data_IF_665915205062
#
_entry.id   IF_665915205062
#
_cell.length_a   1.000
_cell.length_b   1.000
_cell.length_c   1.000
_cell.angle_alpha   90.00
_cell.angle_beta   90.00
_cell.angle_gamma   90.00
#
_symmetry.space_group_name_H-M   'P 1'
#
loop_
_entity.id
_entity.type
_entity.pdbx_description
1 polymer ?
#
# COMPACT_ATOMS: atom_id res chain seq x y z
N UNK A 1 -2.84 -20.30 3.41
CA UNK A 1 -2.97 -21.53 4.43
C UNK A 1 -4.51 -21.61 4.84
N UNK A 2 -4.91 -20.18 5.81
CA UNK A 2 -6.13 -20.21 5.71
C UNK A 2 -7.42 -20.80 4.94
N UNK A 3 -7.27 -20.20 4.17
CA UNK A 3 -8.19 -20.22 2.86
C UNK A 3 -8.30 -21.47 2.28
N UNK A 4 -7.45 -22.56 2.75
CA UNK A 4 -7.39 -24.03 2.26
C UNK A 4 -8.21 -24.70 3.03
N UNK A 5 -7.57 -24.46 4.17
CA UNK A 5 -8.76 -24.59 5.18
C UNK A 5 -9.96 -24.29 5.26
N UNK A 6 -10.81 -23.35 5.05
CA UNK A 6 -12.11 -23.21 4.92
C UNK A 6 -12.78 -23.87 3.04
N UNK A 7 -11.75 -24.10 2.73
CA UNK A 7 -12.20 -25.17 1.21
C UNK A 7 -12.81 -26.66 1.56
N UNK A 8 -12.12 -27.00 2.71
CA UNK A 8 -12.44 -28.76 3.03
C UNK A 8 -13.83 -29.05 3.08
N UNK A 9 -14.08 -30.25 2.70
CA UNK A 9 -15.63 -30.62 2.96
C UNK A 9 -15.74 -31.02 4.09
N UNK A 10 -17.20 -30.75 5.02
CA UNK A 10 -17.11 -31.22 5.66
C UNK A 10 -16.90 -32.51 6.26
N UNK A 11 -16.46 -33.58 5.64
CA UNK A 11 -15.90 -35.02 5.62
C UNK A 11 -14.44 -34.89 5.97
N UNK A 12 -13.78 -34.29 5.19
CA UNK A 12 -12.17 -33.69 5.36
C UNK A 12 -11.85 -33.64 7.21
N UNK A 13 -12.81 -32.52 7.39
CA UNK A 13 -12.81 -31.49 8.89
C UNK A 13 -13.21 -32.97 9.80
N UNK A 14 -13.93 -33.82 9.61
CA UNK A 14 -14.05 -34.97 10.51
C UNK A 14 -13.52 -35.51 10.87
N UNK A 15 -12.90 -35.94 9.42
CA UNK A 15 -11.26 -37.30 9.26
C UNK A 15 -10.43 -36.60 10.27
N UNK A 16 -10.40 -35.33 10.81
CA UNK A 16 -8.94 -34.32 11.63
C UNK A 16 -9.24 -34.43 12.66
N UNK A 17 -10.75 -35.16 13.34
CA UNK A 17 -10.93 -35.03 14.47
C UNK A 17 -10.96 -33.82 15.22
N UNK A 18 -11.01 -32.76 14.41
CA UNK A 18 -11.26 -30.98 15.08
C UNK A 18 -12.67 -31.01 14.74
N UNK A 19 -13.02 -30.23 16.03
CA UNK A 19 -14.47 -29.66 16.30
C UNK A 19 -14.87 -28.91 15.45
N UNK A 20 -16.43 -29.36 15.00
CA UNK A 20 -17.13 -29.14 13.80
C UNK A 20 -17.64 -27.32 14.11
N UNK A 21 -17.12 -26.32 13.20
CA UNK A 21 -17.03 -25.27 13.24
C UNK A 21 -18.63 -24.62 13.03
N UNK A 22 -18.61 -23.41 13.87
CA UNK A 22 -19.86 -23.15 13.34
C UNK A 22 -20.41 -22.06 12.34
N UNK A 23 -21.58 -22.32 11.49
CA UNK A 23 -21.50 -21.68 10.61
C UNK A 23 -21.20 -20.28 10.48
N UNK A 24 -21.26 -19.72 11.10
CA UNK A 24 -21.07 -18.51 11.86
C UNK A 24 -19.20 -17.80 12.05
N UNK A 25 -19.04 -19.23 12.21
CA UNK A 25 -17.56 -18.98 12.69
C UNK A 25 -17.12 -18.86 11.36
N UNK A 26 -17.32 -19.62 10.89
CA UNK A 26 -16.94 -19.83 9.43
C UNK A 26 -16.92 -18.58 8.34
N UNK A 27 -17.89 -17.98 8.37
CA UNK A 27 -18.17 -16.81 7.64
C UNK A 27 -17.16 -16.07 8.22
N UNK A 28 -17.53 -15.85 9.26
CA UNK A 28 -16.21 -14.79 10.00
C UNK A 28 -15.22 -15.00 9.48
N UNK A 29 -14.53 -16.07 9.54
CA UNK A 29 -12.90 -16.54 8.99
C UNK A 29 -12.91 -16.67 6.90
N UNK A 30 -14.13 -16.45 6.46
CA UNK A 30 -14.04 -16.11 5.46
C UNK A 30 -13.96 -14.16 5.33
N UNK A 31 -14.78 -13.87 5.75
CA UNK A 31 -14.82 -12.09 6.18
C UNK A 31 -13.84 -11.62 6.14
N UNK A 32 -12.74 -12.21 7.14
CA UNK A 32 -11.18 -12.24 7.72
C UNK A 32 -10.83 -12.13 6.73
N UNK A 33 -10.75 -13.24 5.74
CA UNK A 33 -9.77 -13.78 4.98
C UNK A 33 -9.53 -12.29 3.55
N UNK A 34 -11.25 -12.08 3.73
CA UNK A 34 -11.73 -11.09 2.21
C UNK A 34 -10.68 -10.15 2.98
N UNK A 35 -10.99 -9.62 4.15
CA UNK A 35 -10.70 -8.65 4.88
C UNK A 35 -9.17 -8.12 4.70
N UNK A 36 -8.33 -9.10 4.81
CA UNK A 36 -6.70 -9.30 4.67
C UNK A 36 -6.33 -9.87 3.30
N UNK A 37 -7.20 -9.62 2.44
CA UNK A 37 -6.50 -9.47 1.04
C UNK A 37 -5.95 -8.83 0.36
N UNK A 38 -6.18 -6.83 0.75
CA UNK A 38 -5.39 -5.91 0.07
C UNK A 38 -3.98 -5.94 1.24
N UNK A 39 -3.71 -6.16 2.17
CA UNK A 39 -2.41 -6.48 2.63
C UNK A 39 -1.90 -7.36 2.51
N UNK A 40 -2.41 -8.81 1.73
CA UNK A 40 -1.83 -9.83 1.40
C UNK A 40 -1.22 -9.29 -0.31
N UNK A 41 -2.04 -8.59 -1.26
CA UNK A 41 -1.32 -7.76 -2.38
C UNK A 41 -0.34 -6.90 -2.19
N UNK A 42 -0.47 -6.29 -1.06
CA UNK A 42 0.59 -5.10 -0.82
C UNK A 42 1.79 -5.63 -0.44
N UNK A 43 1.76 -6.58 0.54
CA UNK A 43 2.86 -7.06 1.14
C UNK A 43 3.79 -8.21 -0.37
N UNK A 44 2.97 -8.67 -1.22
CA UNK A 44 3.33 -9.52 -2.12
C UNK A 44 3.94 -8.23 -3.23
N UNK A 45 3.54 -7.43 -3.62
CA UNK A 45 3.84 -6.09 -3.96
C UNK A 45 5.16 -5.37 -3.52
N UNK A 46 5.68 -5.57 -2.14
CA UNK A 46 7.28 -4.96 -1.71
C UNK A 46 7.61 -5.77 -1.27
N UNK A 47 7.78 -7.57 -1.46
CA UNK A 47 8.12 -8.20 -1.12
C UNK A 47 9.78 -8.44 -1.63
N UNK A 48 10.93 -8.64 -1.48
CA UNK A 48 12.08 -9.64 -1.64
C UNK A 48 12.47 -9.63 -3.40
N UNK A 49 11.80 -10.47 -3.74
CA UNK A 49 12.30 -10.54 -5.05
C UNK A 49 11.75 -9.76 -6.20
N UNK A 50 11.32 -8.56 -6.18
CA UNK A 50 10.54 -7.87 -7.08
C UNK A 50 11.22 -6.49 -7.59
N UNK A 51 12.32 -6.74 -6.94
CA UNK A 51 13.51 -5.09 -7.30
C UNK A 51 12.57 -3.60 -6.49
N UNK A 52 11.73 -3.90 -5.48
CA UNK A 52 10.73 -2.67 -5.30
C UNK A 52 11.44 -1.62 -5.16
N UNK A 53 11.03 -0.83 -5.93
CA UNK A 53 11.78 0.98 -5.98
C UNK A 53 11.39 1.79 -5.09
N UNK A 54 11.96 2.29 -4.43
CA UNK A 54 11.48 3.81 -3.07
C UNK A 54 10.26 4.24 -3.86
N UNK A 55 10.38 4.26 -5.69
CA UNK A 55 8.78 4.90 -6.17
C UNK A 55 7.48 4.61 -5.82
N UNK A 56 7.69 3.08 -5.61
CA UNK A 56 6.64 2.32 -5.34
C UNK A 56 5.63 2.30 -3.38
N UNK A 57 6.69 2.86 -3.39
CA UNK A 57 5.85 2.91 -1.53
C UNK A 57 4.76 3.88 -0.99
N UNK A 58 4.97 5.15 -1.99
CA UNK A 58 3.17 5.92 -1.74
C UNK A 58 2.26 5.34 -2.50
N UNK A 59 2.49 4.64 -3.92
CA UNK A 59 1.23 3.97 -4.69
C UNK A 59 0.70 2.61 -3.96
N UNK A 60 1.73 2.17 -3.17
CA UNK A 60 1.34 0.77 -3.15
C UNK A 60 0.61 0.98 -1.61
N UNK A 61 0.66 2.41 -0.94
CA UNK A 61 -0.01 2.67 0.94
C UNK A 61 -1.63 3.68 0.31
N UNK A 62 -0.88 4.26 -0.80
CA UNK A 62 -2.36 4.67 -1.54
C UNK A 62 -3.65 3.55 -1.81
N UNK A 63 -3.21 3.07 -2.65
CA UNK A 63 -3.90 1.63 -3.26
C UNK A 63 -4.43 1.08 -2.16
N UNK A 64 -4.17 1.01 -1.06
CA UNK A 64 -3.96 -0.25 0.41
C UNK A 64 -4.84 0.64 1.08
N UNK A 65 -4.93 2.28 1.14
CA UNK A 65 -5.97 3.00 1.95
C UNK A 65 -7.59 3.03 1.12
N UNK A 66 -7.46 2.87 -0.47
CA UNK A 66 -8.64 2.84 -0.97
C UNK A 66 -9.62 1.80 -0.52
N UNK A 67 -8.23 0.78 -1.22
CA UNK A 67 -9.13 -0.97 -0.83
C UNK A 67 -9.68 -1.16 1.10
N UNK A 68 -9.19 -0.49 1.32
CA UNK A 68 -10.05 -0.34 3.00
C UNK A 68 -10.98 0.38 2.97
N UNK A 69 -11.32 1.68 2.40
CA UNK A 69 -12.17 2.54 2.36
C UNK A 69 -13.13 1.72 2.15
N UNK A 70 -13.32 1.22 0.88
CA UNK A 70 -13.74 -0.16 -0.03
C UNK A 70 -14.58 -0.90 1.16
N UNK A 71 -14.04 -1.68 1.85
CA UNK A 71 -14.04 -2.76 2.92
C UNK A 71 -14.65 -2.22 4.15
N UNK A 72 -14.57 -1.09 4.53
CA UNK A 72 -15.20 -0.31 5.42
C UNK A 72 -16.99 0.17 4.84
N UNK A 73 -17.20 -0.05 4.10
CA UNK A 73 -18.37 0.28 2.96
C UNK A 73 -19.22 -1.15 2.87
N UNK A 74 -17.96 -1.96 2.92
CA UNK A 74 -19.00 -3.98 2.47
C UNK A 74 -19.07 -4.24 4.08
N UNK A 75 -18.50 -4.07 4.49
CA UNK A 75 -18.12 -5.09 5.97
C UNK A 75 -18.74 -3.91 7.32
N UNK A 76 -18.68 -2.65 6.97
CA UNK A 76 -19.11 -1.51 8.16
C UNK A 76 -18.85 -2.07 9.68
N UNK A 77 -17.69 -3.01 9.82
CA UNK A 77 -17.54 -3.60 11.37
C UNK A 77 -15.85 -2.92 12.04
N UNK A 78 -15.81 -3.22 13.64
CA UNK A 78 -14.86 -2.35 14.40
C UNK A 78 -13.48 -2.86 13.88
N UNK A 79 -13.29 -3.98 13.38
CA UNK A 79 -11.96 -4.79 12.86
C UNK A 79 -11.48 -4.15 11.80
N UNK A 80 -12.97 -3.54 10.63
CA UNK A 80 -11.88 -2.87 9.48
C UNK A 80 -11.97 -1.46 9.86
N UNK A 81 -12.42 -0.35 10.55
CA UNK A 81 -11.97 0.74 10.65
C UNK A 81 -10.84 1.23 11.82
N UNK A 82 -10.69 -0.31 12.54
CA UNK A 82 -8.95 -0.41 13.45
C UNK A 82 -8.11 -1.10 12.26
N UNK A 83 -7.79 -1.69 11.53
CA UNK A 83 -7.44 -1.32 10.62
C UNK A 83 -6.89 -0.15 9.54
N UNK A 84 -7.97 0.62 9.12
CA UNK A 84 -7.96 1.71 8.29
C UNK A 84 -7.07 2.49 9.30
N UNK A 85 -7.56 2.67 10.78
CA UNK A 85 -7.08 3.55 11.58
C UNK A 85 -5.25 3.18 11.61
N UNK A 86 -4.91 2.08 12.09
CA UNK A 86 -3.66 1.58 12.35
C UNK A 86 -2.68 1.50 11.13
N UNK A 87 -3.24 1.29 10.04
CA UNK A 87 -2.47 1.25 8.70
C UNK A 87 -2.21 2.97 8.09
N UNK A 88 -2.93 3.53 8.63
CA UNK A 88 -2.99 5.44 8.48
C UNK A 88 -1.90 5.91 9.42
N UNK A 89 -2.22 5.51 10.57
CA UNK A 89 -0.95 5.58 11.25
C UNK A 89 0.51 5.15 11.30
N UNK A 90 0.51 3.75 10.83
CA UNK A 90 1.62 3.12 10.80
C UNK A 90 2.50 3.97 9.21
N UNK A 91 1.53 4.16 8.58
CA UNK A 91 2.25 4.46 7.06
C UNK A 91 2.78 6.28 6.83
N UNK A 92 1.78 6.60 7.59
CA UNK A 92 2.29 8.48 7.67
C UNK A 92 3.93 8.48 7.78
N UNK A 93 4.76 7.73 8.59
CA UNK A 93 6.09 7.86 8.27
C UNK A 93 6.74 7.46 7.03
N UNK A 94 6.54 7.43 6.54
CA UNK A 94 6.41 6.60 4.35
C UNK A 94 6.09 7.68 3.96
N UNK A 95 4.83 8.00 4.27
CA UNK A 95 3.99 9.30 3.18
C UNK A 95 4.72 10.53 3.19
N UNK A 96 5.26 10.68 4.72
CA UNK A 96 5.34 12.17 5.00
C UNK A 96 6.87 12.09 4.86
N UNK A 97 7.52 11.27 4.20
CA UNK A 97 9.53 11.48 3.45
C UNK A 97 9.70 11.43 2.40
N UNK A 98 10.24 12.64 2.49
CA UNK A 98 10.68 13.39 1.11
C UNK A 98 11.31 12.40 -0.09
N UNK A 99 12.10 11.29 0.41
CA UNK A 99 12.42 10.19 -0.72
C UNK A 99 11.59 9.61 -0.89
N UNK A 100 10.64 8.96 -0.65
CA UNK A 100 9.62 8.40 -1.27
C UNK A 100 8.43 9.30 -1.97
N UNK A 101 8.28 10.51 -1.58
CA UNK A 101 7.43 11.46 -2.59
C UNK A 101 8.17 11.82 -4.09
N UNK A 102 9.50 12.18 -3.64
CA UNK A 102 10.57 12.27 -4.88
C UNK A 102 10.24 11.50 -6.04
N UNK A 103 10.94 9.94 -5.13
CA UNK A 103 11.11 9.23 -5.83
C UNK A 103 9.74 8.68 -6.77
N UNK A 104 8.90 8.69 -6.09
CA UNK A 104 7.57 8.19 -6.98
C UNK A 104 6.88 9.55 -7.33
N UNK A 105 7.16 10.52 -7.70
CA UNK A 105 6.97 11.99 -8.28
C UNK A 105 7.94 11.79 -9.92
N UNK A 106 9.37 11.35 -9.32
CA UNK A 106 10.48 11.46 -10.58
C UNK A 106 9.81 9.88 -11.38
N UNK A 107 9.24 8.93 -11.03
CA UNK A 107 9.17 7.28 -11.74
C UNK A 107 8.16 7.92 -12.68
N UNK A 108 7.93 7.54 -14.01
CA UNK A 108 7.35 7.97 -15.38
C UNK A 108 6.53 6.90 -14.83
N UNK A 109 6.35 5.76 -14.50
CA UNK A 109 4.81 5.15 -14.21
C UNK A 109 3.67 5.87 -13.28
N UNK A 110 4.03 6.54 -12.54
CA UNK A 110 3.64 7.21 -11.15
C UNK A 110 3.29 9.13 -11.30
N UNK A 111 4.41 9.85 -11.70
CA UNK A 111 4.18 10.86 -11.85
C UNK A 111 4.04 11.28 -10.79
N UNK A 112 3.18 12.10 -11.15
CA UNK A 112 2.59 13.45 -10.21
C UNK A 112 0.74 12.83 -9.87
N UNK A 113 0.43 11.48 -10.65
CA UNK A 113 -0.71 11.43 -10.79
C UNK A 113 -1.65 10.99 -9.52
N UNK A 114 -0.89 10.50 -8.28
CA UNK A 114 -1.22 9.96 -6.95
C UNK A 114 -1.11 11.17 -6.32
N UNK A 115 -1.11 12.11 -6.22
CA UNK A 115 -0.88 13.05 -5.46
C UNK A 115 -2.11 14.54 -6.48
N UNK A 116 -2.76 15.20 -5.24
CA UNK A 116 -3.77 16.19 -5.38
C UNK A 116 -3.83 17.22 -4.49
N UNK A 117 -4.72 18.50 -5.08
CA UNK A 117 -4.80 19.74 -4.18
C UNK A 117 -3.37 20.14 -4.06
N UNK A 118 -3.57 20.87 -3.23
CA UNK A 118 -2.05 21.84 -2.13
C UNK A 118 -0.68 21.05 -2.44
N UNK A 119 -0.81 19.90 -1.59
CA UNK A 119 0.21 18.87 -2.04
C UNK A 119 0.85 18.99 -2.94
N UNK A 120 0.14 18.59 -4.37
CA UNK A 120 0.45 18.77 -6.05
C UNK A 120 1.01 19.24 -5.90
N UNK A 121 0.71 21.04 -6.04
CA UNK A 121 1.11 22.22 -6.19
C UNK A 121 2.19 22.19 -5.16
N UNK A 122 2.44 21.88 -4.00
CA UNK A 122 3.59 22.20 -3.43
C UNK A 122 4.59 21.24 -3.58
N UNK A 123 4.54 19.64 -3.83
CA UNK A 123 5.66 19.22 -4.41
C UNK A 123 6.19 19.54 -5.97
N UNK A 124 5.49 20.44 -6.71
CA UNK A 124 5.67 20.85 -8.07
C UNK A 124 6.86 21.96 -7.77
N UNK A 125 6.76 22.70 -6.82
CA UNK A 125 7.17 23.79 -6.77
C UNK A 125 8.40 23.50 -6.23
N UNK A 126 8.47 22.24 -5.36
CA UNK A 126 9.86 21.51 -4.99
C UNK A 126 10.36 21.09 -5.95
N UNK A 127 10.02 20.55 -6.87
CA UNK A 127 10.87 19.34 -7.94
C UNK A 127 11.11 20.80 -8.81
N UNK A 128 10.27 21.90 -9.07
CA UNK A 128 11.28 22.70 -9.86
C UNK A 128 12.42 23.54 -9.51
N UNK A 129 12.16 24.42 -8.24
CA UNK A 129 13.36 24.69 -7.12
C UNK A 129 14.31 23.77 -7.21
N UNK A 130 14.25 22.12 -6.61
CA UNK A 130 15.38 21.29 -6.88
C UNK A 130 15.97 21.17 -8.53
N UNK A 131 15.12 20.86 -9.71
CA UNK A 131 15.75 21.11 -10.66
C UNK A 131 16.57 22.30 -11.03
N UNK A 132 15.73 23.73 -11.18
CA UNK A 132 17.25 24.76 -10.99
C UNK A 132 18.66 24.77 -9.95
N UNK A 133 18.23 24.24 -9.11
CA UNK A 133 19.46 23.90 -8.12
C UNK A 133 20.65 22.90 -8.79
N UNK A 134 19.86 21.98 -9.57
CA UNK A 134 20.68 20.79 -10.11
C UNK A 134 21.25 21.47 -11.43
N UNK A 135 20.89 22.42 -11.96
CA UNK A 135 21.38 23.21 -13.54
C UNK A 135 22.47 24.15 -12.91
N UNK A 136 22.08 24.96 -11.85
CA UNK A 136 23.16 25.58 -11.36
C UNK A 136 24.49 25.67 -10.68
N UNK A 137 24.80 23.93 -10.36
CA UNK A 137 25.75 23.34 -10.21
C UNK A 137 26.38 22.74 -11.59
N UNK A 138 25.77 22.80 -12.25
CA UNK A 138 26.32 21.86 -13.62
C UNK A 138 27.32 22.68 -14.52
N UNK A 139 27.29 24.07 -13.90
CA UNK A 139 27.85 25.18 -14.73
C UNK A 139 29.28 25.36 -13.88
N UNK A 140 30.03 24.08 -13.71
CA UNK A 140 31.40 24.96 -14.45
C UNK A 140 32.17 23.59 -14.83
N UNK A 141 31.99 23.65 -16.32
CA UNK A 141 33.49 23.14 -17.05
C UNK A 141 33.46 23.45 -18.40
N UNK A 142 34.30 23.87 -18.77
CA UNK A 142 35.11 24.10 -19.83
C UNK A 142 34.58 25.64 -20.64
N UNK A 143 35.80 26.67 -20.27
CA UNK A 143 37.10 26.75 -21.66
C UNK A 143 38.08 26.84 -20.51
N UNK A 144 38.81 26.51 -20.34
CA UNK A 144 40.58 26.78 -20.46
C UNK A 144 41.15 26.17 -21.88
N UNK A 145 41.67 27.23 -22.94
CA UNK A 145 42.20 26.87 -24.26
C UNK A 145 43.69 26.06 -23.71
#
# INVERSE_FOLDING_TARGET
MIRSILRLSEERIADLGCPKLLTNDRKTHEDVCDILVPFEKATHAVQGDQGVTASFVIPCIGGTKLQLAEMTQKYNCRFVLALQTSFTKRMALYENKEVFLLATALDPRFKLKWCQGSELEKLTIDLVHKAERVAAVKEPFIEET
#
